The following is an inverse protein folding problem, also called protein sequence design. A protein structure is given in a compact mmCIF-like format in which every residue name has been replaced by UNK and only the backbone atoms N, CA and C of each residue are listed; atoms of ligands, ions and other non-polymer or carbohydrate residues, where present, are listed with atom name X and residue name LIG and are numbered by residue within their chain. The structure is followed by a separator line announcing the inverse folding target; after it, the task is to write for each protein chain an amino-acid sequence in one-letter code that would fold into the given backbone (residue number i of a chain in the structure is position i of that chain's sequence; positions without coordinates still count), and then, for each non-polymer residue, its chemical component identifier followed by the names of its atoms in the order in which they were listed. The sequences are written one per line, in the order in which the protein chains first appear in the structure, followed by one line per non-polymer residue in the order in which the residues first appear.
data_IF_666848271114
#
_entry.id   IF_666848271114
#
_cell.length_a   1.000
_cell.length_b   1.000
_cell.length_c   1.000
_cell.angle_alpha   90.00
_cell.angle_beta   90.00
_cell.angle_gamma   90.00
#
_symmetry.space_group_name_H-M   'P 1'
#
loop_
_entity.id
_entity.type
_entity.pdbx_description
1 polymer ?
#
# COMPACT_ATOMS: atom_id res chain seq x y z
N UNK A 1 4.20 -9.93 4.50
CA UNK A 1 3.27 -9.60 5.45
C UNK A 1 2.04 -9.13 5.85
N UNK A 2 1.62 -9.12 7.15
CA UNK A 2 -0.06 -9.13 7.42
C UNK A 2 0.23 -7.88 9.24
N UNK A 3 -1.29 -7.86 9.20
CA UNK A 3 -1.33 -6.65 10.42
C UNK A 3 0.08 -5.68 10.41
N UNK A 4 0.19 -5.93 12.14
CA UNK A 4 1.67 -4.79 12.55
C UNK A 4 2.94 -5.32 11.54
N UNK A 5 2.93 -5.82 10.78
CA UNK A 5 4.07 -6.52 9.41
C UNK A 5 3.41 -6.24 8.50
N UNK A 6 2.43 -5.15 7.81
CA UNK A 6 2.26 -5.05 6.59
C UNK A 6 3.09 -4.09 6.06
N UNK A 7 3.70 -3.21 6.97
CA UNK A 7 4.66 -3.02 5.87
C UNK A 7 5.89 -3.47 5.13
N UNK A 8 6.02 -4.78 5.71
CA UNK A 8 7.23 -5.57 5.08
C UNK A 8 7.02 -5.83 3.24
N UNK A 9 5.33 -6.18 3.56
CA UNK A 9 5.27 -6.33 1.64
C UNK A 9 5.23 -5.08 1.17
N UNK A 10 4.66 -4.21 1.95
CA UNK A 10 4.91 -2.70 0.61
C UNK A 10 6.62 -2.38 0.81
N UNK A 11 7.30 -3.25 1.17
CA UNK A 11 9.12 -2.77 1.63
C UNK A 11 9.49 -3.51 0.65
N UNK A 12 9.32 -5.21 0.45
CA UNK A 12 9.33 -6.01 -0.43
C UNK A 12 8.80 -5.48 -1.74
N UNK A 13 7.99 -5.08 -2.50
CA UNK A 13 7.67 -4.67 -3.74
C UNK A 13 8.66 -3.35 -3.70
N UNK A 14 9.07 -2.68 -2.81
CA UNK A 14 9.68 -1.59 -3.52
C UNK A 14 11.10 -1.73 -3.92
N UNK A 15 11.40 -2.96 -3.10
CA UNK A 15 12.70 -3.36 -3.20
C UNK A 15 12.79 -4.21 -4.81
N UNK A 16 11.59 -5.25 -4.95
CA UNK A 16 11.44 -5.85 -6.44
C UNK A 16 11.54 -4.87 -7.35
N UNK A 17 10.90 -4.13 -6.71
CA UNK A 17 10.81 -2.36 -8.27
C UNK A 17 11.82 -2.19 -8.65
N UNK A 18 12.94 -1.40 -7.36
CA UNK A 18 14.41 -0.85 -7.59
C UNK A 18 15.10 -2.06 -8.11
N UNK A 19 15.60 -3.66 -7.75
CA UNK A 19 16.07 -4.39 -8.79
C UNK A 19 15.62 -4.22 -9.77
N UNK A 20 14.50 -4.55 -10.52
CA UNK A 20 13.72 -4.57 -11.68
C UNK A 20 14.21 -3.45 -12.81
N UNK A 21 14.05 -2.25 -12.18
CA UNK A 21 14.64 -0.76 -12.59
C UNK A 21 16.57 -1.26 -13.29
N UNK A 22 17.04 -1.55 -12.72
CA UNK A 22 18.57 -1.66 -12.97
C UNK A 22 19.19 -3.18 -12.98
N UNK A 23 18.08 -4.33 -13.25
CA UNK A 23 18.69 -5.50 -13.49
C UNK A 23 19.15 -5.50 -14.41
N UNK A 24 20.46 -6.68 -14.14
CA UNK A 24 21.47 -6.88 -15.47
C UNK A 24 22.04 -5.76 -16.53
N UNK A 25 22.51 -4.54 -15.26
CA UNK A 25 23.01 -3.42 -15.60
C UNK A 25 21.73 -2.10 -16.59
N UNK A 26 20.61 -2.71 -16.67
CA UNK A 26 20.08 -2.12 -18.00
C UNK A 26 19.13 -0.63 -16.57
N UNK A 27 18.75 0.42 -17.63
CA UNK A 27 17.83 0.88 -17.42
C UNK A 27 16.44 1.56 -17.74
N UNK A 28 15.16 0.71 -16.93
CA UNK A 28 13.58 0.41 -17.63
C UNK A 28 12.81 0.94 -16.86
N UNK A 29 11.55 1.44 -17.41
CA UNK A 29 10.28 1.67 -16.94
C UNK A 29 9.73 0.58 -16.09
N UNK A 30 9.22 1.17 -14.75
CA UNK A 30 8.92 -0.03 -14.19
C UNK A 30 7.19 0.32 -14.08
N UNK A 31 6.30 -0.41 -14.44
CA UNK A 31 4.82 -0.24 -14.06
C UNK A 31 4.72 -1.03 -12.80
N UNK A 32 3.28 -0.86 -12.14
CA UNK A 32 2.75 -1.35 -11.13
C UNK A 32 1.01 -1.64 -11.03
N UNK A 33 0.40 -2.54 -10.92
CA UNK A 33 -0.98 -2.88 -11.03
C UNK A 33 -1.12 -3.47 -9.84
N UNK A 34 -1.94 -3.12 -8.98
CA UNK A 34 -2.94 -3.63 -7.62
C UNK A 34 -4.66 -3.88 -7.85
N UNK A 35 -4.76 -4.90 -7.54
CA UNK A 35 -6.19 -4.90 -7.27
C UNK A 35 -6.73 -5.48 -5.62
N UNK A 36 -8.04 -4.98 -5.26
CA UNK A 36 -8.40 -5.04 -4.08
C UNK A 36 -7.19 -4.57 -3.30
N UNK A 37 -6.93 -5.81 -2.05
CA UNK A 37 -5.79 -5.63 -0.97
C UNK A 37 -4.80 -5.24 -1.92
N UNK A 38 -4.42 -5.65 -2.97
CA UNK A 38 -3.15 -5.37 -3.95
C UNK A 38 -2.95 -4.08 -4.00
N UNK A 39 -4.48 -3.52 -4.07
CA UNK A 39 -4.42 -2.04 -4.02
C UNK A 39 -3.82 -1.14 -2.86
N UNK A 40 -4.14 -1.74 -1.60
CA UNK A 40 -3.04 -0.69 -0.41
C UNK A 40 -1.65 -1.57 -0.58
N UNK A 41 -0.95 -2.45 -1.33
CA UNK A 41 0.29 -2.96 -1.14
C UNK A 41 1.24 -1.56 -2.23
N UNK A 42 0.43 -1.76 -3.73
CA UNK A 42 0.31 -0.88 -4.52
C UNK A 42 0.49 0.65 -4.46
N UNK A 43 -0.74 1.04 -3.79
CA UNK A 43 -0.46 2.69 -3.06
C UNK A 43 0.44 3.25 -1.98
N UNK A 44 0.87 1.86 -1.48
CA UNK A 44 1.63 1.88 -0.04
C UNK A 44 2.95 2.14 -0.85
N UNK A 45 3.53 1.64 -1.83
CA UNK A 45 4.66 1.66 -2.47
C UNK A 45 5.16 2.70 -3.20
N UNK A 46 3.81 3.47 -3.94
CA UNK A 46 3.94 4.67 -4.72
C UNK A 46 3.96 5.68 -3.62
N UNK A 47 3.52 5.98 -2.52
CA UNK A 47 3.50 6.93 -1.79
C UNK A 47 5.41 6.73 -0.79
N UNK A 48 6.13 5.39 -1.06
CA UNK A 48 7.17 5.72 -0.07
C UNK A 48 8.14 6.16 -1.73
N UNK A 49 7.39 5.90 -2.86
CA UNK A 49 8.79 6.24 -3.62
C UNK A 49 8.10 6.69 -5.37
N UNK A 50 7.00 7.75 -5.23
CA UNK A 50 6.61 7.97 -5.65
C UNK A 50 7.15 8.06 -7.42
N UNK A 51 8.66 8.47 -7.65
CA UNK A 51 9.19 8.46 -8.75
C UNK A 51 9.71 6.97 -9.11
N UNK A 52 9.55 6.02 -8.35
CA UNK A 52 10.28 4.64 -9.28
C UNK A 52 9.35 3.98 -10.00
N UNK A 53 8.06 4.23 -9.96
CA UNK A 53 7.01 3.82 -10.78
C UNK A 53 6.97 4.70 -12.41
N UNK A 54 6.82 4.75 -13.73
CA UNK A 54 6.73 5.17 -14.68
C UNK A 54 4.81 5.23 -15.21
N UNK A 55 4.28 4.39 -14.49
CA UNK A 55 2.84 4.63 -13.74
C UNK A 55 1.81 3.26 -13.36
N UNK A 56 1.25 3.71 -12.93
CA UNK A 56 -0.01 2.69 -11.61
C UNK A 56 -1.28 2.48 -12.25
N UNK A 57 -1.63 1.42 -11.89
CA UNK A 57 -3.11 0.66 -12.08
C UNK A 57 -3.60 0.19 -10.20
N UNK A 58 -4.79 0.61 -10.45
CA UNK A 58 -5.17 0.49 -8.97
C UNK A 58 -6.44 0.15 -9.19
N UNK A 59 -6.84 -1.40 -9.12
CA UNK A 59 -8.36 -1.77 -9.65
C UNK A 59 -9.06 -1.91 -7.97
N UNK A 60 -10.63 -1.85 -8.28
CA UNK A 60 -10.99 -1.72 -7.15
C UNK A 60 -9.92 -1.59 -5.54
N UNK A 61 -9.04 -0.58 -5.10
CA UNK A 61 -7.91 -0.27 -4.24
C UNK A 61 -8.66 -0.59 -2.54
N UNK A 62 -8.20 -1.39 -1.96
CA UNK A 62 -8.63 -0.73 -0.67
C UNK A 62 -7.22 0.13 -0.12
N UNK A 63 -7.81 1.36 0.13
CA UNK A 63 -7.08 2.41 0.41
C UNK A 63 -7.14 3.07 1.49
N UNK A 64 -8.44 3.00 2.15
CA UNK A 64 -9.03 3.65 3.58
C UNK A 64 -8.60 2.72 4.52
N UNK A 65 -7.74 1.98 5.00
CA UNK A 65 -7.51 0.81 5.90
C UNK A 65 -7.79 1.08 7.13
N UNK A 66 -7.55 2.49 7.66
CA UNK A 66 -7.43 2.72 9.18
C UNK A 66 -9.31 3.54 9.20
N UNK A 67 -9.83 3.86 8.36
CA UNK A 67 -11.30 3.99 8.96
C UNK A 67 -12.03 2.77 8.08
N UNK A 68 -12.10 2.08 6.97
CA UNK A 68 -12.75 0.89 6.92
C UNK A 68 -12.40 0.07 8.18
N UNK A 69 -11.21 0.16 8.86
CA UNK A 69 -11.14 -0.94 9.37
C UNK A 69 -11.26 -0.65 11.40
N UNK A 70 -12.63 0.62 11.41
CA UNK A 70 -12.50 1.57 12.25
C UNK A 70 -14.34 1.18 12.30
N UNK A 71 -14.93 1.31 11.05
CA UNK A 71 -16.08 0.77 11.00
C UNK A 71 -16.84 -0.14 11.55
N UNK A 72 -17.49 -1.17 12.35
CA UNK A 72 -17.75 -2.20 12.49
C UNK A 72 -18.96 -2.66 11.42
N UNK A 73 -19.79 -1.54 11.58
CA UNK A 73 -20.77 -1.33 10.73
C UNK A 73 -20.94 -2.66 9.32
N UNK A 74 -19.27 -2.11 9.00
CA UNK A 74 -19.10 -2.55 7.25
C UNK A 74 -18.88 -4.33 7.67
N UNK A 75 -19.34 -5.14 6.92
CA UNK A 75 -19.07 -6.15 6.45
C UNK A 75 -17.42 -6.78 6.32
N UNK A 76 -17.10 -8.12 7.18
CA UNK A 76 -15.35 -8.43 6.77
C UNK A 76 -14.71 -7.73 8.29
N UNK A 77 -14.89 -6.64 8.39
CA UNK A 77 -14.12 -5.19 9.15
C UNK A 77 -13.22 -6.68 10.56
N UNK A 78 -14.62 -6.59 11.05
CA UNK A 78 -14.01 -7.54 12.29
C UNK A 78 -13.49 -9.10 12.21
N UNK A 79 -13.54 -9.48 11.29
CA UNK A 79 -13.12 -11.06 10.63
C UNK A 79 -11.58 -10.13 10.02
N UNK A 80 -11.57 -9.30 9.48
CA UNK A 80 -10.28 -9.05 8.70
C UNK A 80 -8.87 -8.38 9.73
N UNK A 81 -9.18 -7.71 10.96
CA UNK A 81 -8.39 -7.42 12.03
C UNK A 81 -7.51 -8.31 12.41
N UNK A 82 -7.04 -9.86 11.80
CA UNK A 82 -5.62 -10.62 11.91
C UNK A 82 -4.50 -10.39 10.69
N UNK A 83 -5.58 -9.69 9.60
CA UNK A 83 -4.95 -9.35 8.09
C UNK A 83 -4.63 -7.92 7.97
N UNK A 84 -5.23 -6.71 8.39
CA UNK A 84 -4.76 -5.47 8.53
C UNK A 84 -4.28 -4.80 9.73
N UNK A 85 -5.29 -4.94 11.11
CA UNK A 85 -4.59 -4.68 12.68
C UNK A 85 -6.36 -4.45 12.83
N UNK A 86 -6.31 -4.46 14.52
CA UNK A 86 -7.16 -3.91 15.00
C UNK A 86 -7.00 -2.65 15.34
N UNK A 87 -7.96 -1.26 15.11
CA UNK A 87 -7.84 0.02 15.28
C UNK A 87 -7.95 0.04 16.91
N UNK A 88 -8.82 -0.45 17.48
CA UNK A 88 -9.39 -0.32 19.21
C UNK A 88 -8.29 -0.33 19.46
N UNK A 89 -6.99 -1.15 19.65
CA UNK A 89 -5.41 -1.13 19.86
C UNK A 89 -4.66 -0.20 19.60
N UNK A 90 -4.37 0.95 20.19
CA UNK A 90 -3.44 1.67 20.36
C UNK A 90 -1.96 1.54 19.48
N UNK A 91 -1.58 0.69 19.96
CA UNK A 91 -0.19 -0.10 19.41
C UNK A 91 -0.64 -0.32 18.02
N UNK A 92 -1.53 -1.25 17.64
CA UNK A 92 -2.27 -1.38 16.32
C UNK A 92 -2.61 -0.29 15.39
N UNK A 93 -3.31 0.39 15.51
CA UNK A 93 -3.50 2.04 15.22
C UNK A 93 -2.69 2.45 14.43
N UNK A 94 -1.31 2.83 15.78
CA UNK A 94 -0.26 3.31 15.31
C UNK A 94 0.33 3.04 13.96
N UNK A 95 0.65 1.78 13.81
CA UNK A 95 0.97 0.70 13.18
C UNK A 95 0.26 0.91 11.59
N UNK A 96 -0.74 0.99 11.84
CA UNK A 96 -1.91 0.79 10.37
C UNK A 96 -1.93 2.08 10.25
N UNK A 97 -1.96 3.18 10.46
CA UNK A 97 -1.76 4.85 10.08
C UNK A 97 -0.63 4.80 9.45
N UNK A 98 0.57 4.17 9.79
CA UNK A 98 1.84 4.30 9.00
C UNK A 98 1.85 3.46 7.67
N UNK A 99 1.09 2.44 7.69
CA UNK A 99 0.91 2.14 6.15
C UNK A 99 -0.34 2.46 5.41
N UNK A 100 -1.28 3.05 5.89
CA UNK A 100 -2.40 3.16 5.33
C UNK A 100 -2.02 4.10 3.68
N UNK A 101 -2.16 4.07 2.93
CA UNK A 101 -1.98 4.41 1.45
C UNK A 101 -3.01 6.13 1.44
N UNK A 102 -3.98 6.23 2.22
CA UNK A 102 -4.74 7.65 2.13
C UNK A 102 -4.09 8.58 3.43
N UNK A 103 -3.70 7.65 4.41
CA UNK A 103 -2.52 8.93 5.42
C UNK A 103 -1.54 8.82 4.98
N UNK A 104 -1.38 8.82 4.32
CA UNK A 104 0.35 8.25 3.77
C UNK A 104 0.28 9.54 2.27
N UNK A 105 -0.43 9.72 2.07
CA UNK A 105 -0.50 10.90 0.85
C UNK A 105 0.40 11.97 1.34
N UNK A 106 1.63 12.51 0.57
CA UNK A 106 2.35 13.67 0.45
C UNK A 106 2.07 14.64 -0.24
N UNK A 107 2.88 15.78 -0.41
CA UNK A 107 2.91 16.85 -1.84
C UNK A 107 4.28 16.14 -2.18
N UNK A 108 4.42 15.52 -3.60
CA UNK A 108 5.09 15.22 -3.93
C UNK A 108 5.02 14.84 -5.86
N UNK A 109 5.35 14.49 -6.83
CA UNK A 109 4.97 14.20 -8.53
C UNK A 109 4.95 12.58 -8.48
N UNK A 110 3.59 12.23 -8.05
CA UNK A 110 3.13 11.15 -8.41
C UNK A 110 3.05 10.32 -9.89
N UNK A 111 3.00 9.54 -10.28
CA UNK A 111 2.81 8.82 -11.60
C UNK A 111 1.56 8.93 -12.03
N UNK A 112 1.51 9.15 -13.29
CA UNK A 112 0.20 9.21 -14.09
C UNK A 112 -0.35 8.00 -13.33
N UNK A 113 -1.70 7.49 -12.65
CA UNK A 113 -2.41 6.62 -12.27
C UNK A 113 -3.87 6.16 -12.78
N UNK A 114 -4.22 5.22 -13.04
CA UNK A 114 -5.20 4.44 -13.67
C UNK A 114 -6.14 3.87 -12.29
N UNK A 115 -7.52 4.46 -11.25
CA UNK A 115 -8.33 3.98 -10.36
C UNK A 115 -9.48 3.17 -11.09
#
# INVERSE_FOLDING_TARGET
GRGVRKANSIGDFVAAAKTLKTFERGNREVFAIGSSAGGTLVAGAVNRDPKLFSGVVLKVPFVDVVASMSDTSLPLTTQQYGEWGNPTKPEQLALMKAYDPILNIHKDAYPPMLV
#
